data_IF_526207968868
#
_entry.id   IF_526207968868
#
_cell.length_a   1.000
_cell.length_b   1.000
_cell.length_c   1.000
_cell.angle_alpha   90.00
_cell.angle_beta   90.00
_cell.angle_gamma   90.00
#
_symmetry.space_group_name_H-M   'P 1'
#
loop_
_entity.id
_entity.type
_entity.pdbx_description
1 polymer ?
#
# COMPACT_ATOMS: atom_id res chain seq x y z
N UNK A 1 6.75 -4.91 -23.25
CA UNK A 1 7.59 -5.80 -22.72
C UNK A 1 8.07 -5.32 -21.54
N UNK A 2 8.72 -4.45 -21.77
CA UNK A 2 9.67 -3.86 -19.93
C UNK A 2 8.57 -3.40 -18.89
N UNK A 3 7.35 -3.02 -19.17
CA UNK A 3 6.17 -2.41 -18.13
C UNK A 3 6.14 -3.55 -17.17
N UNK A 4 6.01 -4.96 -17.82
CA UNK A 4 5.61 -6.27 -16.97
C UNK A 4 6.71 -6.42 -16.22
N UNK A 5 7.79 -5.99 -16.19
CA UNK A 5 9.35 -6.27 -15.37
C UNK A 5 9.69 -5.14 -14.17
N UNK A 6 9.14 -3.83 -14.72
CA UNK A 6 8.78 -3.00 -13.24
C UNK A 6 7.85 -3.07 -12.77
N UNK A 7 6.57 -3.63 -13.04
CA UNK A 7 5.69 -4.09 -12.19
C UNK A 7 5.80 -4.93 -11.27
N UNK A 8 6.49 -5.71 -11.75
CA UNK A 8 6.80 -7.10 -11.19
C UNK A 8 7.77 -6.63 -9.52
N UNK A 9 8.56 -6.03 -10.07
CA UNK A 9 9.43 -5.51 -9.09
C UNK A 9 9.20 -4.73 -8.09
N UNK A 10 8.59 -3.58 -8.69
CA UNK A 10 7.57 -2.88 -7.73
C UNK A 10 6.70 -3.57 -6.41
N UNK A 11 6.23 -4.30 -6.95
CA UNK A 11 5.54 -5.13 -5.79
C UNK A 11 5.76 -6.05 -4.90
N UNK A 12 7.30 -6.67 -5.36
CA UNK A 12 8.36 -7.19 -4.56
C UNK A 12 8.71 -6.15 -3.86
N UNK A 13 9.09 -4.78 -4.01
CA UNK A 13 9.53 -3.75 -2.88
C UNK A 13 8.25 -3.31 -2.08
N UNK A 14 6.78 -3.03 -2.18
CA UNK A 14 6.14 -2.55 -1.67
C UNK A 14 5.77 -4.01 -0.56
N UNK A 15 6.15 -4.88 -1.08
CA UNK A 15 5.55 -6.41 -0.36
C UNK A 15 6.70 -6.37 0.39
N UNK A 16 7.40 -6.15 0.59
CA UNK A 16 9.24 -5.73 1.57
C UNK A 16 8.80 -4.47 2.62
N UNK A 17 8.42 -3.64 1.95
CA UNK A 17 7.48 -2.17 3.08
C UNK A 17 6.36 -3.07 4.31
N UNK A 18 5.45 -3.33 3.30
CA UNK A 18 3.97 -3.59 3.99
C UNK A 18 4.60 -4.96 4.88
N UNK A 19 5.44 -6.08 4.40
CA UNK A 19 5.82 -7.01 5.29
C UNK A 19 6.76 -6.63 6.90
N UNK A 20 7.35 -5.39 6.73
CA UNK A 20 8.10 -4.74 7.66
C UNK A 20 7.16 -4.28 8.44
N UNK A 21 6.18 -3.22 7.66
CA UNK A 21 5.06 -2.74 8.88
C UNK A 21 4.36 -3.50 9.45
N UNK A 22 4.13 -4.89 8.99
CA UNK A 22 3.07 -5.50 9.63
C UNK A 22 3.55 -6.65 10.60
N UNK A 23 5.19 -6.62 10.82
CA UNK A 23 5.81 -7.46 11.60
C UNK A 23 5.62 -6.30 12.78
N UNK A 24 5.84 -4.66 12.44
CA UNK A 24 5.69 -3.60 13.68
C UNK A 24 4.81 -3.62 14.10
N UNK A 25 3.59 -4.26 13.96
CA UNK A 25 2.02 -4.01 14.09
C UNK A 25 2.07 -5.16 14.97
N UNK A 26 2.20 -6.45 14.34
CA UNK A 26 2.08 -7.43 15.27
C UNK A 26 2.56 -7.56 16.04
N UNK A 27 3.79 -7.05 16.40
CA UNK A 27 4.72 -7.26 17.68
C UNK A 27 3.60 -6.27 18.70
N UNK A 28 3.35 -5.14 17.98
CA UNK A 28 2.50 -4.43 19.31
C UNK A 28 1.07 -5.26 19.69
N UNK A 29 0.45 -6.07 19.33
CA UNK A 29 -0.63 -6.67 19.35
C UNK A 29 -0.10 -8.11 20.03
N UNK A 30 1.06 -8.85 20.15
CA UNK A 30 1.29 -9.99 20.70
C UNK A 30 0.33 -11.28 19.40
N UNK A 31 0.60 -11.19 18.47
CA UNK A 31 -0.10 -11.85 17.34
C UNK A 31 1.36 -12.32 16.62
N UNK A 32 1.85 -13.16 17.47
CA UNK A 32 2.92 -13.81 16.77
C UNK A 32 4.50 -13.77 16.64
N UNK A 33 5.29 -14.41 16.69
CA UNK A 33 6.35 -14.32 15.77
C UNK A 33 6.90 -14.12 14.48
N UNK A 34 6.53 -13.03 13.42
CA UNK A 34 6.37 -13.15 11.87
C UNK A 34 7.80 -12.24 11.65
N UNK A 35 8.86 -12.80 11.25
CA UNK A 35 9.73 -12.32 10.99
C UNK A 35 9.48 -11.45 9.23
N UNK A 36 9.77 -10.66 8.89
CA UNK A 36 9.50 -10.12 7.50
C UNK A 36 9.84 -10.48 6.36
N UNK A 37 11.28 -11.04 6.47
CA UNK A 37 11.69 -12.36 5.59
C UNK A 37 10.78 -13.57 5.64
N UNK A 38 10.32 -14.25 6.58
CA UNK A 38 9.39 -15.18 5.97
C UNK A 38 8.06 -14.93 5.54
N UNK A 39 7.40 -13.66 5.51
CA UNK A 39 6.44 -12.98 5.29
C UNK A 39 6.74 -13.04 3.95
N UNK A 40 7.79 -12.46 3.47
CA UNK A 40 7.83 -12.03 1.72
C UNK A 40 8.38 -13.36 1.02
N UNK A 41 9.10 -14.17 1.72
CA UNK A 41 9.17 -15.78 0.75
C UNK A 41 7.66 -16.37 0.89
N UNK A 42 7.05 -16.76 1.85
CA UNK A 42 5.87 -17.63 1.91
C UNK A 42 4.17 -16.70 1.23
N UNK A 43 4.34 -17.39 0.26
CA UNK A 43 3.28 -17.61 -0.77
C UNK A 43 2.26 -17.38 -0.03
N UNK A 44 1.95 -18.66 0.81
CA UNK A 44 0.83 -18.63 1.19
C UNK A 44 0.00 -17.40 2.42
N UNK A 45 1.05 -16.85 2.98
CA UNK A 45 1.18 -16.23 4.09
C UNK A 45 0.63 -14.94 3.03
N UNK A 46 1.53 -14.04 1.95
CA UNK A 46 1.37 -13.04 1.41
C UNK A 46 -0.13 -13.20 1.05
N UNK A 47 -1.00 -14.15 0.63
CA UNK A 47 -2.17 -14.13 -0.28
C UNK A 47 -3.39 -14.34 0.99
N UNK A 48 -2.65 -14.18 2.21
CA UNK A 48 -3.89 -15.04 4.04
C UNK A 48 -4.28 -13.12 3.89
N UNK A 49 -5.67 -12.91 4.07
CA UNK A 49 -6.13 -12.42 4.79
C UNK A 49 -5.44 -11.46 6.00
N UNK A 50 -5.19 -10.63 6.25
CA UNK A 50 -5.02 -9.56 7.58
C UNK A 50 -5.86 -10.27 8.63
N UNK A 51 -7.10 -10.56 8.20
CA UNK A 51 -8.24 -11.02 9.47
C UNK A 51 -7.75 -12.26 9.70
N UNK A 52 -7.21 -12.89 8.79
CA UNK A 52 -6.94 -14.35 9.32
C UNK A 52 -5.72 -14.73 9.90
N UNK A 53 -4.77 -13.34 9.62
CA UNK A 53 -3.69 -13.20 10.41
C UNK A 53 -3.91 -13.31 11.76
N UNK A 54 -4.69 -12.70 12.34
CA UNK A 54 -5.49 -12.14 13.73
C UNK A 54 -5.39 -11.19 13.65
N UNK A 55 -5.01 -10.09 12.66
CA UNK A 55 -5.52 -8.35 13.00
C UNK A 55 -6.55 -8.24 12.80
N UNK A 56 -7.04 -7.12 14.15
CA UNK A 56 -8.63 -6.62 14.16
C UNK A 56 -8.60 -5.70 13.13
N UNK A 57 -9.91 -5.15 13.04
CA UNK A 57 -10.07 -4.41 12.01
C UNK A 57 -9.30 -2.47 12.12
N UNK A 58 -8.80 -1.84 13.37
CA UNK A 58 -8.03 -0.97 13.44
C UNK A 58 -6.75 -1.67 12.93
N UNK A 59 -6.14 -2.62 13.28
CA UNK A 59 -5.18 -3.06 12.89
C UNK A 59 -4.23 -2.60 11.80
N UNK A 60 -5.10 -3.67 10.36
CA UNK A 60 -5.11 -3.81 9.40
C UNK A 60 -5.20 -1.61 9.08
N UNK A 61 -6.46 -1.05 9.47
CA UNK A 61 -6.12 0.37 9.11
C UNK A 61 -5.14 1.16 9.79
N UNK A 62 -4.97 0.92 10.50
CA UNK A 62 -3.40 1.33 11.10
C UNK A 62 -2.24 1.03 9.78
N UNK A 63 -2.12 -0.12 9.59
CA UNK A 63 -1.05 -0.53 8.85
C UNK A 63 -1.27 0.23 7.54
N UNK A 64 -2.40 0.38 7.13
CA UNK A 64 -3.02 0.94 5.78
C UNK A 64 -2.44 2.29 5.60
N UNK A 65 -2.82 3.21 7.01
CA UNK A 65 -2.09 4.50 7.14
C UNK A 65 -0.63 4.23 7.37
N UNK A 66 0.25 3.66 7.80
CA UNK A 66 1.26 3.32 7.84
C UNK A 66 2.26 3.33 6.53
N UNK A 67 1.44 2.38 5.87
CA UNK A 67 1.63 1.98 4.46
C UNK A 67 1.80 3.42 3.62
N UNK A 68 0.55 3.93 3.94
CA UNK A 68 0.64 5.23 2.34
C UNK A 68 1.76 5.98 3.27
N UNK A 69 1.96 6.34 3.94
CA UNK A 69 3.20 7.18 5.02
C UNK A 69 4.19 7.10 4.10
N UNK A 70 4.53 5.47 4.56
CA UNK A 70 5.89 5.50 3.84
C UNK A 70 6.29 4.90 2.16
N UNK A 71 4.72 4.67 1.63
CA UNK A 71 5.11 4.73 0.11
C UNK A 71 4.61 5.87 -0.40
N UNK A 72 4.17 6.85 0.35
CA UNK A 72 3.29 7.83 -0.62
C UNK A 72 2.04 7.88 -1.18
N UNK A 73 1.32 6.33 -1.04
CA UNK A 73 0.28 6.16 -2.06
C UNK A 73 -0.58 5.48 -1.27
N UNK A 74 -2.07 5.94 -1.47
CA UNK A 74 -3.55 5.68 -0.67
C UNK A 74 -3.82 3.85 -1.38
N UNK A 75 -4.35 3.16 -0.42
CA UNK A 75 -4.60 1.72 -0.57
C UNK A 75 -6.17 2.17 -1.23
N UNK A 76 -6.66 1.65 -2.38
CA UNK A 76 -8.13 1.63 -2.71
C UNK A 76 -9.10 1.06 -1.80
N UNK A 77 -10.28 1.70 -1.27
CA UNK A 77 -11.06 0.94 -0.60
C UNK A 77 -11.44 -1.00 -0.71
N UNK A 78 -11.55 -0.84 -2.39
CA UNK A 78 -11.37 -2.48 -1.65
C UNK A 78 -10.43 -3.14 -0.99
N UNK A 79 -9.06 -2.71 -1.40
CA UNK A 79 -8.16 -3.63 -0.62
C UNK A 79 -8.32 -3.62 0.85
N UNK A 80 -8.89 -2.62 1.01
CA UNK A 80 -9.79 -2.84 2.84
C UNK A 80 -10.31 -3.54 3.16
N UNK A 81 -11.55 -3.73 2.42
CA UNK A 81 -12.96 -4.24 2.66
C UNK A 81 -12.94 -5.80 2.15
N UNK A 82 -12.37 -6.44 0.64
CA UNK A 82 -12.37 -7.15 0.49
C UNK A 82 -11.23 -7.99 0.78
N UNK A 83 -12.08 -9.24 1.33
CA UNK A 83 -11.19 -10.02 2.07
C UNK A 83 -10.14 -10.96 1.28
N UNK A 84 -10.08 -11.16 -0.43
CA UNK A 84 -9.04 -11.22 -1.35
C UNK A 84 -8.42 -10.23 -1.90
N UNK A 85 -8.66 -9.03 -0.97
CA UNK A 85 -7.46 -8.22 -1.95
C UNK A 85 -7.34 -7.48 -0.44
N UNK A 86 -7.58 -7.62 0.91
CA UNK A 86 -7.01 -7.54 2.20
C UNK A 86 -5.90 -8.40 2.15
N UNK A 87 -4.69 -8.14 1.57
CA UNK A 87 -3.75 -9.23 1.84
C UNK A 87 -2.63 -8.63 1.38
N UNK A 88 -1.05 -9.42 1.65
CA UNK A 88 -0.14 -8.18 1.42
C UNK A 88 0.12 -8.42 0.16
N UNK A 89 -0.32 -9.57 -0.72
CA UNK A 89 -0.25 -9.61 -2.58
C UNK A 89 -1.12 -8.59 -3.14
N UNK A 90 -2.35 -8.40 -2.32
CA UNK A 90 -3.41 -7.37 -2.72
C UNK A 90 -2.80 -5.79 -2.55
N UNK A 91 -2.61 -5.63 -1.24
CA UNK A 91 -1.90 -4.58 -1.61
C UNK A 91 -0.75 -3.93 -2.03
N UNK A 92 0.18 -5.00 -2.65
CA UNK A 92 1.29 -4.70 -3.52
C UNK A 92 1.16 -4.75 -4.39
N UNK A 93 0.08 -5.25 -5.38
CA UNK A 93 -0.52 -4.85 -6.38
C UNK A 93 -0.82 -3.84 -6.77
N UNK A 94 -1.66 -3.22 -5.59
CA UNK A 94 -2.61 -2.18 -5.85
C UNK A 94 -1.71 -0.91 -5.77
N UNK A 95 -0.75 -0.89 -4.80
CA UNK A 95 0.61 -0.15 -4.75
C UNK A 95 1.08 0.21 -5.99
N UNK A 96 1.73 -1.09 -6.80
CA UNK A 96 2.52 -0.94 -7.97
C UNK A 96 2.01 -0.18 -9.21
N UNK A 97 0.52 -1.08 -9.32
CA UNK A 97 -0.80 0.12 -10.23
C UNK A 97 -0.44 0.92 -9.80
N UNK A 98 -1.00 1.86 -8.93
CA UNK A 98 -0.64 3.04 -8.28
C UNK A 98 0.51 4.03 -8.80
N UNK A 99 1.24 3.28 -8.57
CA UNK A 99 2.70 3.90 -8.92
C UNK A 99 3.10 3.60 -10.32
N UNK A 100 2.69 2.82 -11.02
CA UNK A 100 2.70 3.18 -12.55
C UNK A 100 1.95 4.20 -13.45
N UNK A 101 0.29 4.33 -12.59
CA UNK A 101 -0.11 5.88 -12.92
C UNK A 101 0.19 6.96 -12.26
N UNK A 102 0.68 7.59 -11.35
CA UNK A 102 1.31 8.46 -11.12
C UNK A 102 2.25 9.32 -12.49
N UNK A 103 3.39 8.21 -13.05
CA UNK A 103 4.42 8.34 -14.00
C UNK A 103 3.48 8.66 -15.55
N UNK A 104 2.13 8.74 -15.39
CA UNK A 104 1.58 8.94 -16.56
C UNK A 104 0.53 9.96 -16.70
N UNK A 105 0.61 11.04 -15.26
CA UNK A 105 0.04 12.20 -15.15
C UNK A 105 0.85 13.19 -15.00
N UNK A 106 0.31 14.45 -15.96
CA UNK A 106 1.24 15.57 -15.62
C UNK A 106 0.60 16.10 -14.26
N UNK A 107 1.45 16.53 -13.71
CA UNK A 107 1.22 17.60 -12.54
C UNK A 107 0.36 18.56 -12.45
N UNK A 108 -0.59 18.13 -11.89
CA UNK A 108 -1.57 18.92 -11.62
C UNK A 108 -1.71 20.04 -10.43
N UNK A 109 -0.57 20.37 -10.14
CA UNK A 109 0.06 21.84 -9.20
C UNK A 109 0.16 22.40 -10.01
N UNK A 110 -0.01 22.86 -11.08
CA UNK A 110 0.22 24.66 -11.79
C UNK A 110 -1.22 24.83 -12.22
N UNK A 111 -2.19 24.77 -11.33
CA UNK A 111 -3.89 25.38 -11.75
C UNK A 111 -4.54 26.66 -10.71
N UNK A 112 -4.05 26.83 -9.57
CA UNK A 112 -4.16 27.25 -8.55
C UNK A 112 -3.91 28.62 -8.39
N UNK A 113 -2.67 28.99 -9.19
CA UNK A 113 -2.29 30.44 -9.31
C UNK A 113 -2.76 31.38 -10.34
N UNK A 114 -3.29 31.45 -11.08
CA UNK A 114 -4.09 32.32 -12.05
C UNK A 114 -5.53 32.64 -11.99
N UNK A 115 -5.74 32.50 -10.41
CA UNK A 115 -6.73 33.30 -9.90
C UNK A 115 -6.53 34.99 -8.88
N UNK A 116 -5.64 35.60 -9.43
CA UNK A 116 -5.92 37.10 -9.29
C UNK A 116 -6.02 37.91 -9.92
N UNK A 117 -6.66 39.56 -9.69
CA UNK A 117 -6.85 40.04 -10.51
C UNK A 117 -8.08 40.51 -11.63
N UNK A 118 -9.15 40.63 -10.99
CA UNK A 118 -10.10 41.26 -11.78
C UNK A 118 -11.50 41.95 -10.80
N UNK A 119 -10.91 42.81 -9.51
CA UNK A 119 -12.17 43.30 -9.39
C UNK A 119 -11.14 44.71 -8.47
N UNK A 120 -10.74 45.15 -8.96
CA UNK A 120 -10.65 46.95 -8.90
C UNK A 120 -11.12 47.75 -10.57
N UNK A 121 -11.98 48.84 -9.90
CA UNK A 121 -12.36 49.19 -11.22
C UNK A 121 -13.86 49.93 -10.64
#
# INVERSE_FOLDING_TARGET
>A
MIENSERSAREQEFGAVIADLLVKIAADVDIGHLSSDAIVNDEAIRHRDLADLGLGSLDWIKLAVMVANETGFELPDEALTNSGRRTIAGWSDALASASCHRRNWPDQRDRSSEREDAHAG
#
